data_IF_641014036716
#
_entry.id   IF_641014036716
#
_cell.length_a   1.000
_cell.length_b   1.000
_cell.length_c   1.000
_cell.angle_alpha   90.00
_cell.angle_beta   90.00
_cell.angle_gamma   90.00
#
_symmetry.space_group_name_H-M   'P 1'
#
loop_
_entity.id
_entity.type
_entity.pdbx_description
1 polymer ?
#
# COMPACT_ATOMS: atom_id res chain seq x y z
N UNK A 1 -9.04 -17.06 -32.40
CA UNK A 1 -9.21 -16.77 -31.93
C UNK A 1 -8.59 -16.11 -30.80
N UNK A 2 -8.35 -14.86 -30.78
CA UNK A 2 -8.92 -13.80 -30.25
C UNK A 2 -8.78 -13.00 -29.11
N UNK A 3 -7.66 -12.69 -28.93
CA UNK A 3 -6.97 -12.33 -28.13
C UNK A 3 -7.84 -11.22 -27.30
N UNK A 4 -7.55 -11.06 -25.85
CA UNK A 4 -8.66 -10.43 -24.81
C UNK A 4 -8.21 -9.19 -24.64
N UNK A 5 -7.58 -8.43 -25.88
CA UNK A 5 -7.17 -7.18 -25.89
C UNK A 5 -7.79 -6.21 -27.19
N UNK A 6 -8.18 -6.82 -27.89
CA UNK A 6 -8.64 -6.46 -29.07
C UNK A 6 -9.39 -5.43 -29.89
N UNK A 7 -9.33 -4.14 -28.75
CA UNK A 7 -10.55 -3.33 -29.49
C UNK A 7 -9.73 -1.48 -28.84
N UNK A 8 -9.67 -0.71 -30.48
CA UNK A 8 -9.11 0.41 -30.12
C UNK A 8 -10.16 1.15 -29.18
N UNK A 9 -11.23 1.52 -29.04
CA UNK A 9 -12.07 2.14 -28.09
C UNK A 9 -11.54 2.02 -26.85
N UNK A 10 -11.34 0.40 -26.38
CA UNK A 10 -11.28 0.72 -24.70
C UNK A 10 -9.97 0.93 -23.87
N UNK A 11 -9.10 0.90 -25.33
CA UNK A 11 -7.55 1.58 -25.18
C UNK A 11 -8.14 3.29 -24.92
N UNK A 12 -9.04 3.86 -25.34
CA UNK A 12 -9.31 5.40 -25.86
C UNK A 12 -9.88 5.61 -24.47
N UNK A 13 -10.55 4.60 -24.30
CA UNK A 13 -11.62 4.74 -22.45
C UNK A 13 -10.94 4.57 -21.61
N UNK A 14 -9.34 4.19 -21.74
CA UNK A 14 -8.70 3.45 -20.64
C UNK A 14 -8.26 5.05 -20.27
N UNK A 15 -7.60 5.36 -21.60
CA UNK A 15 -6.78 6.89 -21.80
C UNK A 15 -7.52 8.14 -21.35
N UNK A 16 -8.74 8.23 -21.62
CA UNK A 16 -10.19 9.09 -21.40
C UNK A 16 -10.37 8.87 -19.70
N UNK A 17 -10.41 8.10 -18.71
CA UNK A 17 -10.67 7.69 -17.37
C UNK A 17 -9.39 8.49 -16.71
N UNK A 18 -8.44 8.08 -17.30
CA UNK A 18 -7.01 8.55 -16.85
C UNK A 18 -6.66 10.13 -16.85
N UNK A 19 -7.34 10.94 -18.14
CA UNK A 19 -6.95 12.07 -18.48
C UNK A 19 -8.17 12.87 -17.65
N UNK A 20 -9.22 12.18 -17.23
CA UNK A 20 -9.90 13.01 -16.29
C UNK A 20 -9.75 12.86 -14.82
N UNK A 21 -8.22 12.37 -14.31
CA UNK A 21 -7.43 12.50 -13.15
C UNK A 21 -6.37 13.37 -12.87
N UNK A 22 -6.85 14.83 -13.95
CA UNK A 22 -6.04 15.92 -13.94
C UNK A 22 -6.36 16.39 -12.59
N UNK A 23 -5.43 16.16 -11.50
CA UNK A 23 -5.46 16.50 -10.24
C UNK A 23 -4.68 17.63 -10.11
N UNK A 24 -4.38 19.02 -10.34
CA UNK A 24 -3.68 19.56 -9.86
C UNK A 24 -3.56 19.91 -8.61
N UNK A 25 -2.13 19.65 -8.55
CA UNK A 25 -1.84 20.02 -6.49
C UNK A 25 -1.92 21.06 -6.24
N UNK A 26 -3.14 21.87 -5.79
CA UNK A 26 -3.75 22.95 -5.50
C UNK A 26 -2.96 23.21 -4.29
N UNK A 27 -2.73 22.45 -3.29
CA UNK A 27 -2.31 22.72 -2.10
C UNK A 27 -1.04 21.43 -1.78
N UNK A 28 0.86 21.82 -2.09
CA UNK A 28 1.82 21.61 -1.76
C UNK A 28 1.63 20.58 -0.56
N UNK A 29 1.38 21.61 0.74
CA UNK A 29 1.30 21.04 1.78
C UNK A 29 0.40 19.72 2.27
N UNK A 30 -0.44 19.37 1.37
CA UNK A 30 -1.80 18.65 1.56
C UNK A 30 -0.95 17.35 1.58
N UNK A 31 0.20 16.98 0.64
CA UNK A 31 1.09 15.98 0.52
C UNK A 31 2.18 15.64 1.75
N UNK A 32 2.29 16.65 2.39
CA UNK A 32 3.38 16.50 3.16
C UNK A 32 2.33 16.20 4.59
N UNK A 33 1.56 16.43 4.57
CA UNK A 33 0.21 15.86 5.47
C UNK A 33 0.09 14.61 5.25
N UNK A 34 -0.10 14.21 4.19
CA UNK A 34 -0.98 12.46 3.76
C UNK A 34 0.51 11.94 3.93
N UNK A 35 2.01 12.33 3.52
CA UNK A 35 2.80 11.60 4.22
C UNK A 35 2.78 10.97 6.06
N UNK A 36 2.39 12.42 6.66
CA UNK A 36 2.29 12.47 8.25
C UNK A 36 1.06 11.34 8.39
N UNK A 37 -0.05 11.62 7.79
CA UNK A 37 -1.13 11.09 8.35
C UNK A 37 -0.89 9.34 8.17
N UNK A 38 -0.04 8.91 6.72
CA UNK A 38 0.08 7.51 6.82
C UNK A 38 1.16 7.00 7.52
N UNK A 39 2.00 7.63 8.29
CA UNK A 39 3.20 7.56 9.15
C UNK A 39 2.49 7.36 10.32
N UNK A 40 1.23 8.15 11.16
CA UNK A 40 0.86 7.88 12.69
C UNK A 40 -0.46 6.67 11.97
N UNK A 41 -0.86 6.39 11.19
CA UNK A 41 -1.72 5.45 10.86
C UNK A 41 -0.81 4.40 10.84
N UNK A 42 0.14 4.15 10.65
CA UNK A 42 1.26 2.74 10.97
C UNK A 42 1.54 2.58 12.04
N UNK A 43 1.73 3.65 12.99
CA UNK A 43 2.03 3.81 14.39
C UNK A 43 0.39 3.35 15.53
N UNK A 44 -0.29 3.89 14.63
CA UNK A 44 -1.70 3.83 15.10
C UNK A 44 -1.85 2.35 15.31
N UNK A 45 -2.41 1.54 14.51
CA UNK A 45 -2.26 0.03 14.06
C UNK A 45 -1.41 -0.98 14.80
N UNK A 46 -0.05 -0.49 14.95
CA UNK A 46 1.09 -1.04 15.99
C UNK A 46 0.72 -0.97 17.28
N UNK A 47 0.00 0.29 18.07
CA UNK A 47 -0.76 0.25 19.47
C UNK A 47 -2.57 -0.06 19.19
N UNK A 48 -2.90 -0.58 18.21
CA UNK A 48 -3.95 -1.49 18.18
C UNK A 48 -3.61 -2.88 18.06
N UNK A 49 -2.98 -3.38 17.13
CA UNK A 49 -1.91 -4.93 17.74
C UNK A 49 -1.79 -4.92 19.14
N UNK A 50 -0.96 -3.72 19.85
CA UNK A 50 -0.54 -4.01 21.14
C UNK A 50 -1.61 -4.13 21.97
N UNK A 51 -3.19 -3.81 21.82
CA UNK A 51 -3.77 -3.35 22.68
C UNK A 51 -4.69 -5.10 22.32
N UNK A 52 -5.17 -5.70 21.26
CA UNK A 52 -6.07 -6.78 20.72
C UNK A 52 -5.05 -7.67 21.62
N UNK A 53 -3.74 -7.65 21.49
CA UNK A 53 -3.03 -8.65 21.89
C UNK A 53 -2.54 -8.72 23.08
N UNK A 54 -3.53 -7.88 23.90
CA UNK A 54 -3.36 -7.58 25.85
C UNK A 54 -4.92 -7.81 26.17
N UNK A 55 -5.72 -8.07 25.38
CA UNK A 55 -6.90 -8.20 25.83
C UNK A 55 -7.22 -9.41 25.97
N UNK A 56 -7.98 -9.85 26.85
CA UNK A 56 -8.41 -11.44 27.67
C UNK A 56 -9.48 -11.91 27.67
N UNK A 57 -10.42 -10.76 27.30
CA UNK A 57 -11.95 -11.05 27.07
C UNK A 57 -11.79 -11.83 25.54
N UNK A 58 -13.08 -12.53 25.66
CA UNK A 58 -13.44 -13.18 23.93
C UNK A 58 -14.29 -13.25 23.75
N UNK A 59 -15.64 -12.68 24.58
CA UNK A 59 -17.09 -12.90 24.30
C UNK A 59 -17.57 -11.50 23.47
N UNK A 60 -17.96 -12.25 21.64
CA UNK A 60 -19.08 -11.39 21.03
C UNK A 60 -18.11 -10.40 20.28
N UNK A 61 -16.36 -10.80 20.09
CA UNK A 61 -15.68 -9.27 19.58
C UNK A 61 -15.47 -9.35 18.17
N UNK A 62 -15.28 -7.72 17.37
CA UNK A 62 -15.72 -7.56 16.13
C UNK A 62 -14.17 -7.81 15.65
N UNK A 63 -13.04 -7.89 16.42
CA UNK A 63 -11.63 -7.60 16.03
C UNK A 63 -10.90 -8.77 16.61
N UNK A 64 -11.07 -10.10 15.88
CA UNK A 64 -10.20 -11.24 16.62
C UNK A 64 -8.64 -10.84 16.99
N UNK A 65 -8.49 -11.71 18.09
CA UNK A 65 -7.07 -11.21 17.98
C UNK A 65 -6.35 -12.97 17.85
N UNK A 66 -5.10 -13.01 17.49
CA UNK A 66 -4.42 -14.32 17.18
C UNK A 66 -5.07 -15.33 17.97
N UNK A 67 -5.30 -15.19 19.25
CA UNK A 67 -5.83 -16.73 20.46
C UNK A 67 -6.98 -16.70 19.84
N UNK A 68 -7.86 -16.42 19.47
CA UNK A 68 -9.05 -16.70 18.60
C UNK A 68 -9.06 -17.20 17.24
N UNK A 69 -9.77 -18.73 17.58
CA UNK A 69 -9.71 -19.80 16.93
C UNK A 69 -10.96 -20.03 15.63
N UNK A 70 -10.79 -19.08 14.93
CA UNK A 70 -11.75 -19.06 13.59
C UNK A 70 -11.85 -17.86 12.85
N UNK A 71 -12.16 -18.41 11.45
CA UNK A 71 -12.34 -16.98 10.93
C UNK A 71 -13.33 -16.08 11.17
N UNK A 72 -12.70 -14.73 11.07
CA UNK A 72 -14.10 -13.62 11.54
C UNK A 72 -15.28 -13.78 10.76
N UNK A 73 -16.17 -13.44 11.45
CA UNK A 73 -17.85 -13.78 10.98
C UNK A 73 -17.89 -12.56 9.93
N UNK A 74 -17.44 -11.72 9.98
CA UNK A 74 -17.64 -10.32 9.86
C UNK A 74 -16.32 -10.33 8.10
N UNK A 75 -15.19 -11.16 8.24
CA UNK A 75 -14.67 -10.71 6.78
C UNK A 75 -13.52 -12.09 6.14
N UNK A 76 -14.63 -13.00 7.01
CA UNK A 76 -14.42 -14.09 6.70
C UNK A 76 -13.09 -14.62 6.69
N UNK A 77 -11.84 -14.09 7.30
CA UNK A 77 -10.31 -13.74 7.21
C UNK A 77 -9.72 -14.49 8.57
N UNK A 78 -9.30 -15.17 8.56
CA UNK A 78 -8.37 -16.71 10.01
C UNK A 78 -7.21 -15.72 10.27
N UNK A 79 -7.21 -15.01 11.51
CA UNK A 79 -6.66 -14.13 11.67
C UNK A 79 -5.55 -14.67 12.87
N UNK A 80 -4.39 -15.19 12.26
CA UNK A 80 -3.24 -16.24 12.86
C UNK A 80 -2.22 -15.55 13.17
N UNK A 81 -1.23 -16.21 13.81
CA UNK A 81 0.16 -15.14 14.78
C UNK A 81 0.39 -14.68 13.10
N UNK A 82 0.47 -15.80 12.18
CA UNK A 82 1.08 -15.70 10.78
C UNK A 82 0.75 -14.38 9.82
N UNK A 83 -0.43 -14.13 10.32
CA UNK A 83 -1.00 -12.95 9.32
C UNK A 83 -0.92 -11.82 10.11
N UNK A 84 -0.77 -11.89 11.61
CA UNK A 84 -0.47 -10.92 12.16
C UNK A 84 1.31 -10.18 12.29
N UNK A 85 2.04 -11.13 12.33
CA UNK A 85 3.45 -11.21 12.22
C UNK A 85 3.20 -10.45 10.51
N UNK A 86 2.44 -11.32 9.38
CA UNK A 86 2.66 -10.75 8.34
C UNK A 86 2.23 -8.79 7.87
N UNK A 87 1.41 -8.40 8.91
CA UNK A 87 0.75 -7.06 8.87
C UNK A 87 1.80 -6.55 9.63
N UNK A 88 2.29 -6.73 10.23
CA UNK A 88 3.66 -5.72 11.11
C UNK A 88 5.09 -5.74 10.07
N UNK A 89 4.96 -7.06 9.37
CA UNK A 89 6.24 -6.79 8.31
C UNK A 89 5.72 -5.82 7.14
N UNK A 90 4.45 -6.14 6.82
CA UNK A 90 3.71 -4.66 5.71
C UNK A 90 4.15 -3.47 6.33
N UNK A 91 3.60 -3.10 7.49
CA UNK A 91 3.80 -2.00 8.34
C UNK A 91 5.61 -1.57 8.53
N UNK A 92 6.32 -2.41 8.58
CA UNK A 92 7.53 -1.90 8.86
C UNK A 92 8.47 -1.90 7.06
N UNK A 93 7.87 -2.73 6.16
CA UNK A 93 7.78 -1.86 4.28
C UNK A 93 7.17 -0.90 4.13
N UNK A 94 6.03 -0.33 5.00
CA UNK A 94 5.64 0.62 4.58
C UNK A 94 5.97 2.19 5.01
N UNK A 95 6.61 1.91 6.51
CA UNK A 95 7.54 2.91 7.19
C UNK A 95 8.85 3.02 6.27
N UNK A 96 9.57 1.81 5.72
CA UNK A 96 10.40 2.25 4.79
C UNK A 96 10.37 2.77 3.60
N UNK A 97 9.55 2.46 2.89
CA UNK A 97 9.51 3.47 1.91
C UNK A 97 8.65 4.87 2.11
N UNK A 98 7.79 5.01 3.32
CA UNK A 98 7.82 6.40 3.46
C UNK A 98 8.88 7.32 4.07
N UNK A 99 9.78 6.85 4.65
CA UNK A 99 10.84 7.61 5.42
C UNK A 99 11.86 7.37 3.94
N UNK A 100 12.04 6.47 2.87
CA UNK A 100 12.87 6.42 1.46
C UNK A 100 13.91 5.52 2.16
N UNK A 101 14.00 4.52 3.06
CA UNK A 101 14.78 4.18 3.26
C UNK A 101 14.96 2.77 2.00
N UNK A 102 13.50 2.31 1.44
CA UNK A 102 13.52 1.70 0.44
C UNK A 102 12.80 2.01 -0.45
N UNK A 103 13.06 1.86 -1.50
CA UNK A 103 12.46 2.66 -2.87
C UNK A 103 11.07 1.80 -3.75
N UNK A 104 10.14 2.66 -3.87
CA UNK A 104 8.90 2.13 -4.88
C UNK A 104 9.56 1.31 -6.17
N UNK A 105 9.26 0.18 -6.45
CA UNK A 105 10.15 -0.16 -8.05
C UNK A 105 8.98 0.49 -9.00
N UNK A 106 9.12 0.88 -10.11
CA UNK A 106 8.57 1.46 -11.51
C UNK A 106 9.12 0.79 -12.37
N UNK A 107 8.20 0.02 -13.37
CA UNK A 107 8.46 -0.77 -14.44
C UNK A 107 9.54 -0.67 -15.55
N UNK A 108 9.45 1.00 -15.63
CA UNK A 108 10.20 1.44 -16.86
C UNK A 108 11.82 1.57 -16.27
N UNK A 109 11.75 1.73 -15.07
CA UNK A 109 13.50 1.89 -14.40
C UNK A 109 13.82 0.94 -13.85
N UNK A 110 15.06 -0.33 -14.18
CA UNK A 110 15.37 -1.60 -13.63
C UNK A 110 16.15 -1.41 -12.34
N UNK A 111 17.37 0.29 -12.40
CA UNK A 111 17.73 0.30 -11.60
C UNK A 111 17.68 1.08 -10.69
N UNK A 112 16.64 1.89 -11.06
CA UNK A 112 16.28 3.00 -10.05
C UNK A 112 15.03 2.71 -9.13
N UNK A 113 14.46 3.29 -7.92
CA UNK A 113 13.30 3.02 -7.58
C UNK A 113 12.68 4.53 -7.37
N UNK A 114 11.37 4.58 -6.88
CA UNK A 114 10.81 6.03 -6.54
C UNK A 114 11.14 5.90 -5.19
N UNK A 115 11.86 7.66 -4.28
CA UNK A 115 12.06 8.08 -3.14
C UNK A 115 10.85 8.36 -2.61
N UNK A 116 9.77 7.65 -1.99
CA UNK A 116 8.35 8.09 -1.33
C UNK A 116 8.79 9.18 -0.62
N UNK A 117 9.74 9.25 0.49
CA UNK A 117 9.74 10.50 0.98
C UNK A 117 9.91 11.39 0.11
N UNK A 118 10.64 11.52 -0.51
CA UNK A 118 11.07 13.04 -1.46
C UNK A 118 9.70 13.21 -2.65
N UNK A 119 8.90 12.47 -2.66
CA UNK A 119 7.55 12.38 -3.55
C UNK A 119 6.52 13.17 -2.72
N UNK A 120 6.50 12.84 -1.30
CA UNK A 120 5.79 13.65 -0.58
C UNK A 120 6.23 15.34 -0.65
N UNK A 121 7.72 15.24 0.22
CA UNK A 121 8.20 16.46 0.60
C UNK A 121 8.62 17.10 -0.34
N UNK A 122 9.03 16.90 -1.70
CA UNK A 122 9.02 17.76 -2.79
C UNK A 122 7.93 18.29 -3.90
N UNK A 123 7.25 18.74 -3.58
CA UNK A 123 5.56 18.74 -4.04
C UNK A 123 6.04 19.24 -5.49
N UNK A 124 5.64 18.47 -6.60
CA UNK A 124 5.53 18.77 -7.54
C UNK A 124 4.45 18.26 -8.55
N UNK A 125 3.81 18.95 -9.57
CA UNK A 125 2.40 18.86 -9.86
C UNK A 125 2.01 17.16 -9.66
N UNK A 126 0.96 16.63 -9.22
CA UNK A 126 0.89 15.10 -9.48
C UNK A 126 -0.24 14.78 -10.84
N UNK A 127 0.41 14.24 -11.29
CA UNK A 127 -0.06 13.31 -12.47
C UNK A 127 -0.46 12.04 -12.83
N UNK A 128 -1.41 11.66 -12.41
CA UNK A 128 -1.70 10.23 -12.11
C UNK A 128 -0.85 9.24 -13.55
N UNK A 129 -1.28 9.27 -14.61
CA UNK A 129 -0.96 9.58 -15.71
C UNK A 129 0.86 9.41 -16.06
N UNK A 130 1.39 10.37 -16.09
CA UNK A 130 2.68 10.50 -16.21
C UNK A 130 3.45 10.11 -14.57
N UNK A 131 2.59 9.75 -13.70
CA UNK A 131 3.37 9.02 -12.12
C UNK A 131 3.05 7.59 -12.98
N UNK A 132 2.31 6.96 -13.47
CA UNK A 132 2.41 5.51 -14.16
C UNK A 132 3.08 5.29 -15.05
N UNK A 133 3.22 6.43 -16.18
CA UNK A 133 4.04 6.61 -17.20
C UNK A 133 5.74 6.43 -17.08
N UNK A 134 5.86 6.79 -16.10
CA UNK A 134 7.09 7.83 -15.75
C UNK A 134 7.64 9.05 -15.85
N UNK A 135 7.15 10.01 -16.96
CA UNK A 135 7.76 11.38 -16.34
C UNK A 135 7.50 11.73 -15.29
N UNK A 136 6.38 11.84 -14.38
CA UNK A 136 6.17 12.27 -12.85
C UNK A 136 7.10 12.49 -11.92
N UNK A 137 7.26 10.62 -12.08
CA UNK A 137 8.29 10.01 -11.30
C UNK A 137 9.80 10.68 -11.15
N UNK A 138 10.33 10.64 -12.36
CA UNK A 138 11.40 11.20 -12.88
C UNK A 138 12.13 11.87 -11.73
N UNK A 139 11.32 13.09 -11.22
CA UNK A 139 12.56 14.22 -10.16
C UNK A 139 12.84 12.88 -8.83
N UNK A 140 12.08 11.94 -9.03
CA UNK A 140 12.11 11.37 -7.40
C UNK A 140 12.71 10.13 -7.67
N UNK A 141 13.57 9.45 -8.85
CA UNK A 141 14.12 8.22 -9.05
C UNK A 141 15.25 8.53 -8.32
N UNK A 142 15.87 7.41 -7.32
CA UNK A 142 17.50 7.30 -7.19
C UNK A 142 17.95 5.71 -7.67
N UNK A 143 18.94 5.66 -7.07
CA UNK A 143 19.73 4.12 -6.81
C UNK A 143 19.78 3.84 -5.07
N UNK A 144 19.58 2.50 -5.00
CA UNK A 144 19.62 2.17 -3.64
C UNK A 144 18.55 0.96 -3.67
N UNK A 145 18.76 0.41 -2.17
CA UNK A 145 17.34 -0.52 -1.99
C UNK A 145 16.38 -0.88 -2.49
N UNK A 146 15.69 -1.13 -3.56
CA UNK A 146 14.47 -1.35 -4.57
C UNK A 146 13.53 -2.73 -3.86
N UNK A 147 12.29 -2.13 -3.35
CA UNK A 147 11.32 -3.15 -2.92
C UNK A 147 11.36 -4.34 -3.96
N UNK A 148 11.62 -5.31 -3.38
CA UNK A 148 11.38 -6.40 -5.08
C UNK A 148 10.07 -6.64 -4.86
N UNK A 149 9.65 -7.56 -6.26
CA UNK A 149 8.14 -8.32 -5.82
C UNK A 149 8.17 -9.47 -4.71
N UNK A 150 9.24 -10.09 -4.71
CA UNK A 150 9.15 -11.31 -3.69
C UNK A 150 8.99 -10.93 -2.08
N UNK A 151 9.99 -9.97 -2.16
CA UNK A 151 9.49 -9.49 -0.26
C UNK A 151 8.07 -9.06 -0.25
N UNK A 152 7.00 -8.57 -1.26
CA UNK A 152 5.85 -8.49 -0.84
C UNK A 152 5.00 -9.67 -1.41
N UNK A 153 5.19 -10.27 -2.14
CA UNK A 153 4.53 -11.63 -2.33
C UNK A 153 4.72 -12.45 -1.29
N UNK A 154 5.65 -12.31 -0.56
CA UNK A 154 6.10 -13.12 0.91
C UNK A 154 4.84 -12.56 1.90
N UNK A 155 4.64 -11.44 1.94
CA UNK A 155 3.21 -11.11 3.04
C UNK A 155 2.05 -11.49 2.33
N UNK A 156 1.91 -11.04 1.02
CA UNK A 156 0.58 -11.28 0.14
C UNK A 156 -0.18 -12.64 0.62
N UNK A 157 0.90 -13.47 0.67
CA UNK A 157 1.07 -15.06 0.65
C UNK A 157 0.29 -15.75 2.36
N UNK A 158 0.28 -14.68 3.41
CA UNK A 158 -0.10 -15.18 4.56
C UNK A 158 -1.54 -14.67 4.68
N UNK A 159 -2.14 -14.20 3.97
CA UNK A 159 -3.25 -13.77 3.82
C UNK A 159 -4.34 -14.14 2.82
N UNK A 160 -3.47 -14.89 1.89
CA UNK A 160 -4.31 -15.82 0.28
C UNK A 160 -4.59 -14.19 -0.23
N UNK A 161 -5.59 -14.72 -1.66
CA UNK A 161 -5.29 -13.84 -3.01
C UNK A 161 -6.21 -12.46 -2.63
N UNK A 162 -7.40 -12.40 -1.86
CA UNK A 162 -7.65 -11.33 -1.80
C UNK A 162 -7.50 -10.58 -0.32
N UNK A 163 -7.19 -11.28 0.70
CA UNK A 163 -7.15 -11.37 2.15
C UNK A 163 -6.12 -10.02 2.82
N UNK A 164 -5.29 -9.83 1.89
CA UNK A 164 -4.66 -8.48 2.29
C UNK A 164 -5.06 -6.75 2.25
N UNK A 165 -6.11 -6.89 0.92
CA UNK A 165 -6.30 -5.58 1.23
C UNK A 165 -7.96 -5.73 1.82
N UNK A 166 -8.92 -6.66 2.17
CA UNK A 166 -9.64 -6.71 3.24
C UNK A 166 -8.97 -6.48 4.79
N UNK A 167 -7.63 -7.45 5.04
CA UNK A 167 -7.22 -7.08 6.36
C UNK A 167 -6.92 -5.65 6.62
N UNK A 168 -6.03 -4.71 5.49
CA UNK A 168 -5.82 -3.89 5.58
C UNK A 168 -6.53 -3.10 5.72
N UNK A 169 -8.18 -3.11 5.34
CA UNK A 169 -8.97 -1.89 5.66
C UNK A 169 -10.12 -2.19 7.07
N UNK A 170 -10.24 -2.95 7.29
CA UNK A 170 -10.29 -3.93 9.11
C UNK A 170 -9.64 -3.41 9.99
N UNK A 171 -8.39 -3.49 9.85
CA UNK A 171 -7.65 -3.45 11.31
C UNK A 171 -6.71 -2.18 11.24
N UNK A 172 -7.44 -1.30 10.34
CA UNK A 172 -6.03 -0.24 9.98
C UNK A 172 -7.12 0.94 10.46
#
# INVERSE_FOLDING_TARGET
SGGMLSSEWRIADFISLVHLVNWPVVEPERRQAARRHLMEMIRLSREDWKAIRAETDNDREWLPGPQQKGASPLTGLEVGEAQVQAWHAALDMAEDLLEGRTLLPHFRFADKGINMKRFFDEPKPFDLVLSITGPAVAPYLESGKILTSEEFDQIQRQFGGAGFLTFALWFN
#
